data_IF_754112561195
#
_entry.id   IF_754112561195
#
_cell.length_a   1.000
_cell.length_b   1.000
_cell.length_c   1.000
_cell.angle_alpha   90.00
_cell.angle_beta   90.00
_cell.angle_gamma   90.00
#
_symmetry.space_group_name_H-M   'P 1'
#
loop_
_entity.id
_entity.type
_entity.pdbx_description
1 polymer ?
#
# COMPACT_ATOMS: atom_id res chain seq x y z
N UNK A 1 1.75 5.21 14.91
CA UNK A 1 1.02 4.04 16.54
C UNK A 1 1.09 5.51 17.46
N UNK A 2 0.24 5.61 18.02
CA UNK A 2 0.61 6.02 19.74
C UNK A 2 1.49 5.22 20.49
N UNK A 3 2.80 6.15 20.76
CA UNK A 3 3.41 5.36 22.04
C UNK A 3 2.46 5.53 23.01
N UNK A 4 3.04 3.86 23.78
CA UNK A 4 2.59 3.76 25.17
C UNK A 4 3.13 4.22 25.98
N UNK A 5 2.56 5.03 27.11
CA UNK A 5 3.48 6.21 27.25
C UNK A 5 3.84 5.24 29.13
N UNK A 6 2.32 4.60 29.23
CA UNK A 6 2.59 3.70 30.75
C UNK A 6 2.50 2.72 30.48
N UNK A 7 3.33 1.80 30.89
CA UNK A 7 3.76 0.19 31.07
C UNK A 7 2.62 -0.25 32.07
N UNK A 8 1.98 -1.39 31.96
CA UNK A 8 1.23 -2.39 33.14
C UNK A 8 2.00 -3.48 32.82
N UNK A 9 2.05 -3.92 34.10
CA UNK A 9 2.54 -5.35 34.09
C UNK A 9 1.67 -6.67 33.35
N UNK A 10 1.80 -7.63 32.87
CA UNK A 10 1.39 -8.18 32.41
C UNK A 10 -0.16 -8.87 32.65
N UNK A 11 -0.06 -9.45 34.22
CA UNK A 11 -0.71 -10.16 35.20
C UNK A 11 -2.05 -9.01 34.80
N UNK A 12 -1.83 -7.56 35.24
CA UNK A 12 -2.76 -6.63 35.33
C UNK A 12 -2.96 -6.66 33.61
N UNK A 13 -2.62 -6.52 32.96
CA UNK A 13 -3.09 -6.42 31.17
C UNK A 13 -4.15 -7.79 30.98
N UNK A 14 -3.94 -9.04 31.04
CA UNK A 14 -4.78 -10.06 31.32
C UNK A 14 -6.17 -10.24 32.43
N UNK A 15 -5.69 -9.65 33.60
CA UNK A 15 -7.16 -9.46 34.20
C UNK A 15 -8.02 -7.88 33.37
N UNK A 16 -7.56 -7.11 33.23
CA UNK A 16 -8.13 -5.96 32.43
C UNK A 16 -8.83 -7.26 30.83
N UNK A 17 -8.22 -7.66 30.81
CA UNK A 17 -8.71 -8.43 28.96
C UNK A 17 -9.61 -9.39 29.78
N UNK A 18 -9.49 -10.15 30.72
CA UNK A 18 -10.46 -11.40 30.95
C UNK A 18 -11.65 -10.64 31.33
N UNK A 19 -11.64 -9.39 32.32
CA UNK A 19 -13.37 -8.64 32.35
C UNK A 19 -13.67 -8.29 31.30
N UNK A 20 -12.94 -7.62 30.09
CA UNK A 20 -13.54 -7.22 28.81
C UNK A 20 -14.36 -8.16 27.72
N UNK A 21 -13.49 -9.56 28.17
CA UNK A 21 -14.04 -10.36 26.55
C UNK A 21 -15.56 -10.50 26.66
N UNK A 22 -16.51 -10.57 27.54
CA UNK A 22 -17.86 -10.75 27.42
C UNK A 22 -18.03 -9.81 26.52
N UNK A 23 -18.03 -8.74 26.66
CA UNK A 23 -18.09 -7.38 25.98
C UNK A 23 -17.41 -7.10 24.36
N UNK A 24 -16.26 -7.74 24.26
CA UNK A 24 -15.20 -8.14 23.36
C UNK A 24 -16.27 -9.24 22.55
N UNK A 25 -16.86 -10.34 22.61
CA UNK A 25 -17.42 -11.45 22.22
C UNK A 25 -18.62 -10.91 21.76
N UNK A 26 -19.72 -10.43 22.74
CA UNK A 26 -20.71 -9.54 22.04
C UNK A 26 -20.94 -9.08 20.73
N UNK A 27 -19.89 -8.12 21.36
CA UNK A 27 -19.52 -7.04 19.50
C UNK A 27 -18.88 -7.96 18.37
N UNK A 28 -18.37 -8.91 18.53
CA UNK A 28 -18.04 -9.84 17.22
C UNK A 28 -18.97 -10.51 17.16
N UNK A 29 -20.30 -10.95 18.37
CA UNK A 29 -21.15 -11.40 17.42
C UNK A 29 -22.25 -10.95 17.16
N UNK A 30 -22.42 -9.89 17.40
CA UNK A 30 -23.32 -8.98 16.71
C UNK A 30 -22.65 -8.28 14.97
N UNK A 31 -21.71 -7.84 15.04
CA UNK A 31 -21.23 -7.76 13.90
C UNK A 31 -21.16 -8.69 13.16
N UNK A 32 -21.30 -10.08 13.49
CA UNK A 32 -20.89 -11.93 12.60
C UNK A 32 -22.26 -11.41 12.09
N UNK A 33 -23.51 -11.73 13.59
CA UNK A 33 -24.73 -11.73 12.94
C UNK A 33 -25.71 -11.22 11.42
N UNK A 34 -24.78 -9.46 12.32
CA UNK A 34 -25.18 -8.35 10.98
C UNK A 34 -24.72 -8.77 9.63
N UNK A 35 -23.40 -9.22 9.37
CA UNK A 35 -22.84 -9.31 8.27
C UNK A 35 -23.17 -10.44 7.64
N UNK A 36 -23.70 -11.39 8.01
CA UNK A 36 -24.73 -12.58 7.73
C UNK A 36 -25.66 -12.35 7.10
N UNK A 37 -26.52 -11.49 7.89
CA UNK A 37 -27.62 -10.76 7.09
C UNK A 37 -27.60 -9.79 6.25
N UNK A 38 -26.53 -9.34 6.00
CA UNK A 38 -26.37 -8.00 4.83
C UNK A 38 -25.28 -8.26 4.41
N UNK A 39 -24.59 -9.32 3.73
CA UNK A 39 -23.13 -9.04 2.97
C UNK A 39 -23.98 -9.24 1.56
N UNK A 40 -24.94 -10.10 1.03
CA UNK A 40 -25.48 -10.56 0.13
C UNK A 40 -26.21 -9.38 -1.03
N UNK A 41 -26.24 -8.27 0.23
CA UNK A 41 -27.14 -6.53 -0.45
C UNK A 41 -25.45 -5.31 -0.42
N UNK A 42 -24.23 -5.80 0.01
CA UNK A 42 -23.41 -4.98 -0.13
C UNK A 42 -22.88 -5.58 -1.81
N UNK A 43 -23.04 -4.11 -2.68
CA UNK A 43 -21.83 -3.70 -3.54
C UNK A 43 -20.66 -2.63 -3.39
N UNK A 44 -20.07 -3.50 -3.85
CA UNK A 44 -18.45 -2.52 -3.64
C UNK A 44 -18.76 -2.69 -4.98
N UNK A 45 -18.32 -1.21 -5.61
CA UNK A 45 -18.10 -0.51 -6.99
C UNK A 45 -16.48 -0.87 -7.97
N UNK A 46 -15.46 -0.68 -6.90
CA UNK A 46 -14.46 -1.28 -6.84
C UNK A 46 -13.82 -2.48 -6.14
N UNK A 47 -13.68 -3.54 -6.82
CA UNK A 47 -13.24 -4.84 -6.17
C UNK A 47 -11.53 -4.83 -5.81
N UNK A 48 -11.46 -4.94 -4.41
CA UNK A 48 -10.04 -4.87 -3.98
C UNK A 48 -9.84 -6.46 -3.87
N UNK A 49 -8.32 -6.39 -3.63
CA UNK A 49 -7.80 -7.77 -3.69
C UNK A 49 -8.39 -8.86 -2.44
N UNK A 50 -9.29 -8.36 -1.49
CA UNK A 50 -9.49 -8.44 -0.77
C UNK A 50 -11.30 -8.26 -0.91
N UNK A 51 -12.20 -8.51 -1.49
CA UNK A 51 -13.06 -8.34 -2.09
C UNK A 51 -14.51 -8.78 -1.36
N UNK A 52 -14.24 -9.83 -0.76
CA UNK A 52 -14.87 -10.48 0.04
C UNK A 52 -14.99 -9.57 1.65
N UNK A 53 -13.41 -9.96 2.18
CA UNK A 53 -13.30 -9.32 3.47
C UNK A 53 -13.86 -8.01 3.17
N UNK A 54 -13.74 -7.07 2.41
CA UNK A 54 -14.60 -5.66 2.25
C UNK A 54 -16.32 -5.88 2.33
N UNK A 55 -16.98 -6.52 1.72
CA UNK A 55 -17.89 -6.67 1.58
C UNK A 55 -18.57 -7.15 3.18
N UNK A 56 -18.03 -8.17 3.83
CA UNK A 56 -18.51 -8.82 5.28
C UNK A 56 -17.89 -7.69 6.32
N UNK A 57 -16.81 -6.97 5.80
CA UNK A 57 -16.55 -5.81 7.47
C UNK A 57 -17.47 -4.59 7.00
N UNK A 58 -18.17 -4.56 5.73
CA UNK A 58 -18.88 -2.81 5.34
C UNK A 58 -20.44 -3.70 5.87
N UNK A 59 -20.81 -5.20 5.89
CA UNK A 59 -21.90 -5.20 6.39
C UNK A 59 -21.93 -5.33 7.80
N UNK A 60 -20.91 -6.06 8.17
CA UNK A 60 -20.94 -5.93 10.18
C UNK A 60 -20.95 -4.26 10.76
N UNK A 61 -20.29 -3.32 9.68
CA UNK A 61 -20.40 -2.33 10.02
C UNK A 61 -21.59 -1.32 10.74
N UNK A 62 -22.78 -2.07 9.86
CA UNK A 62 -24.18 -1.63 10.37
C UNK A 62 -24.52 -2.01 11.86
N UNK A 63 -23.86 -3.45 12.31
CA UNK A 63 -24.35 -3.25 13.48
C UNK A 63 -23.56 -2.10 14.57
N UNK A 64 -22.51 -1.36 14.18
CA UNK A 64 -21.93 -0.32 14.80
C UNK A 64 -22.36 1.35 14.67
N UNK A 65 -23.40 1.60 13.45
CA UNK A 65 -23.78 2.39 13.01
C UNK A 65 -22.41 3.27 12.15
N UNK A 66 -22.02 2.68 11.92
CA UNK A 66 -20.79 3.17 10.68
C UNK A 66 -20.98 3.97 9.72
N UNK A 67 -20.94 5.07 9.41
CA UNK A 67 -21.02 5.97 8.44
C UNK A 67 -20.64 4.93 6.75
N UNK A 68 -21.57 4.99 5.93
CA UNK A 68 -21.80 4.56 4.79
C UNK A 68 -20.37 4.64 4.05
N UNK A 69 -19.93 3.39 3.59
CA UNK A 69 -18.49 3.65 2.99
C UNK A 69 -16.67 3.39 4.08
N UNK A 70 -17.12 4.54 5.06
CA UNK A 70 -16.01 4.44 5.99
C UNK A 70 -15.29 3.41 6.02
N UNK A 71 -15.33 1.91 6.01
CA UNK A 71 -14.75 0.90 6.03
C UNK A 71 -13.87 0.45 4.83
N UNK A 72 -14.78 1.16 3.99
CA UNK A 72 -13.67 0.76 2.50
C UNK A 72 -12.88 1.76 2.24
N UNK A 73 -13.44 3.18 3.17
CA UNK A 73 -12.09 4.00 3.03
C UNK A 73 -11.12 4.34 3.64
N UNK A 74 -10.72 4.14 5.01
CA UNK A 74 -9.98 3.13 5.91
C UNK A 74 -8.82 2.43 5.04
N UNK A 75 -10.03 1.35 4.33
CA UNK A 75 -9.61 0.08 4.16
C UNK A 75 -8.21 0.22 2.85
N UNK A 76 -8.96 1.49 2.07
CA UNK A 76 -7.84 2.01 0.99
C UNK A 76 -6.81 2.59 1.76
N UNK A 77 -7.22 3.75 2.86
CA UNK A 77 -6.35 4.55 3.19
C UNK A 77 -5.25 3.56 3.77
N UNK A 78 -5.03 2.64 4.51
CA UNK A 78 -4.33 1.24 5.51
C UNK A 78 -3.45 0.78 3.70
N UNK A 79 -4.50 0.53 2.78
CA UNK A 79 -3.30 0.21 1.68
C UNK A 79 -2.17 0.91 1.17
N UNK A 80 -3.06 2.11 0.67
CA UNK A 80 -1.83 2.92 0.13
C UNK A 80 -0.54 3.33 1.06
N UNK A 81 -1.14 3.49 2.38
CA UNK A 81 -0.07 3.91 3.52
C UNK A 81 0.74 2.49 3.51
N UNK A 82 0.73 1.09 3.40
CA UNK A 82 1.37 -0.10 3.16
C UNK A 82 2.09 0.04 1.95
N UNK A 83 2.02 0.38 0.89
CA UNK A 83 2.90 0.72 -0.16
C UNK A 83 3.69 1.54 -0.02
N UNK A 84 3.44 2.76 0.56
CA UNK A 84 3.87 4.30 0.95
C UNK A 84 5.74 3.75 1.66
N UNK A 85 5.06 2.99 3.05
CA UNK A 85 5.96 2.03 3.88
C UNK A 85 7.25 1.48 3.02
N UNK A 86 6.69 0.52 2.21
CA UNK A 86 7.22 -0.48 1.05
C UNK A 86 8.17 0.48 0.87
N UNK A 87 7.76 1.19 -0.17
CA UNK A 87 8.75 1.93 -1.17
C UNK A 87 9.49 2.35 -0.02
N UNK A 88 9.21 3.25 1.06
CA UNK A 88 10.60 3.75 1.71
C UNK A 88 11.20 2.96 2.53
N UNK A 89 10.61 1.90 3.01
CA UNK A 89 11.76 0.73 3.43
C UNK A 89 12.76 0.20 1.99
N UNK A 90 12.86 0.30 1.33
CA UNK A 90 13.28 0.03 0.07
C UNK A 90 13.77 1.18 -0.77
N UNK A 91 15.58 1.16 -0.64
CA UNK A 91 16.36 1.82 -1.06
C UNK A 91 16.27 2.35 -2.58
N UNK A 92 16.31 0.90 -3.49
CA UNK A 92 15.76 0.89 -4.86
C UNK A 92 14.52 1.30 -5.39
N UNK A 93 13.57 1.59 -4.40
CA UNK A 93 12.16 2.10 -4.58
C UNK A 93 12.18 3.67 -4.52
N UNK A 94 12.86 4.30 -3.30
CA UNK A 94 13.04 5.18 -2.96
C UNK A 94 14.05 5.92 -4.32
N UNK A 95 14.74 5.52 -4.81
CA UNK A 95 15.50 5.98 -5.90
C UNK A 95 15.02 6.00 -7.46
N UNK A 96 14.51 4.92 -7.33
CA UNK A 96 13.39 5.12 -8.87
C UNK A 96 12.34 6.23 -8.85
N UNK A 97 12.00 6.50 -7.58
CA UNK A 97 10.83 7.77 -7.33
C UNK A 97 11.75 8.99 -7.13
N UNK A 98 12.94 8.93 -6.69
CA UNK A 98 13.95 10.38 -6.89
C UNK A 98 14.15 10.75 -8.81
N UNK A 99 14.49 9.41 -8.70
CA UNK A 99 15.14 9.58 -10.80
C UNK A 99 13.79 10.21 -11.32
N UNK A 100 12.28 9.66 -11.30
CA UNK A 100 11.28 9.84 -12.02
C UNK A 100 10.86 11.27 -11.94
N UNK A 101 10.76 12.18 -10.67
CA UNK A 101 10.80 13.20 -10.44
C UNK A 101 11.41 14.09 -10.63
N UNK A 102 12.62 13.97 -11.33
CA UNK A 102 13.83 14.26 -12.30
C UNK A 102 13.84 14.39 -13.42
N UNK A 103 13.52 13.06 -14.01
CA UNK A 103 13.44 12.36 -15.39
C UNK A 103 12.70 11.82 -15.19
N UNK A 104 11.26 12.31 -15.88
CA UNK A 104 9.78 11.24 -15.78
C UNK A 104 9.78 10.26 -16.61
N UNK A 105 10.77 10.00 -18.15
CA UNK A 105 10.57 8.85 -18.27
C UNK A 105 12.02 8.11 -18.69
N UNK A 106 12.49 6.66 -18.77
CA UNK A 106 13.61 5.89 -18.70
C UNK A 106 13.37 4.71 -19.89
N UNK A 107 13.91 4.89 -20.66
CA UNK A 107 14.30 3.26 -21.57
C UNK A 107 15.78 3.43 -21.71
N UNK A 108 16.35 2.23 -21.04
CA UNK A 108 17.90 1.50 -21.20
C UNK A 108 18.08 0.06 -20.96
N UNK A 109 19.33 -0.06 -20.88
CA UNK A 109 19.48 -1.12 -20.10
C UNK A 109 19.78 -1.14 -18.42
N UNK A 110 19.65 -2.27 -17.75
CA UNK A 110 19.78 -2.65 -16.61
C UNK A 110 20.73 -1.78 -16.09
N UNK A 111 22.30 -1.71 -16.35
CA UNK A 111 23.53 -1.12 -16.21
C UNK A 111 23.33 0.31 -16.51
N UNK A 112 22.25 1.04 -17.45
CA UNK A 112 21.84 2.66 -17.85
C UNK A 112 21.09 2.84 -16.57
N UNK A 113 20.10 1.98 -16.27
CA UNK A 113 19.06 1.97 -15.06
C UNK A 113 19.75 2.15 -13.53
N UNK A 114 20.67 1.22 -13.40
CA UNK A 114 21.62 1.62 -12.17
C UNK A 114 22.34 3.02 -12.24
N UNK A 115 22.88 3.10 -13.21
CA UNK A 115 23.61 4.59 -13.36
C UNK A 115 22.95 5.65 -13.22
N UNK A 116 21.98 5.81 -13.78
CA UNK A 116 20.48 6.90 -13.82
C UNK A 116 20.09 6.84 -12.05
N UNK A 117 19.85 6.03 -11.84
CA UNK A 117 19.39 5.67 -10.32
C UNK A 117 20.19 6.31 -9.36
N UNK A 118 21.74 6.18 -9.53
CA UNK A 118 22.56 6.48 -8.71
C UNK A 118 23.11 7.91 -8.95
N UNK A 119 22.29 8.39 -10.00
CA UNK A 119 22.69 9.61 -10.51
C UNK A 119 21.79 11.18 -10.07
N UNK A 120 20.35 10.18 -9.82
CA UNK A 120 19.55 11.22 -9.97
C UNK A 120 18.92 11.18 -7.90
N UNK A 121 19.31 9.93 -7.30
CA UNK A 121 19.37 9.62 -5.91
C UNK A 121 20.35 9.84 -4.78
N UNK A 122 20.19 10.40 -3.88
CA UNK A 122 20.97 10.43 -2.72
C UNK A 122 21.59 9.21 -2.20
N UNK A 123 20.55 7.88 -2.64
CA UNK A 123 21.10 6.64 -2.22
C UNK A 123 21.66 5.92 -3.11
N UNK A 124 22.64 5.41 -2.61
CA UNK A 124 24.05 4.67 -3.83
C UNK A 124 23.34 3.34 -3.48
N UNK A 125 22.58 3.05 -5.01
CA UNK A 125 22.86 1.45 -5.01
C UNK A 125 23.66 0.76 -5.40
N UNK A 126 24.12 -0.34 -5.15
CA UNK A 126 25.15 -1.19 -5.80
C UNK A 126 24.49 -2.51 -5.83
N UNK A 127 23.74 -2.92 -6.89
CA UNK A 127 23.64 -4.04 -7.75
C UNK A 127 23.89 -4.61 -8.94
N UNK A 128 23.93 -6.24 -9.02
CA UNK A 128 24.22 -6.18 -10.69
C UNK A 128 23.26 -6.02 -11.31
N UNK A 129 23.52 -6.34 -12.77
CA UNK A 129 22.42 -5.78 -13.61
C UNK A 129 21.22 -6.83 -13.83
N UNK A 130 21.79 -8.23 -13.15
CA UNK A 130 20.51 -9.24 -12.84
C UNK A 130 19.71 -8.66 -11.53
N UNK A 131 20.43 -7.90 -10.68
CA UNK A 131 19.55 -7.55 -9.53
C UNK A 131 18.92 -6.70 -9.59
N UNK A 132 19.13 -5.72 -10.67
CA UNK A 132 18.20 -4.68 -11.01
C UNK A 132 17.42 -4.81 -11.47
N UNK A 133 17.07 -5.94 -12.10
CA UNK A 133 16.17 -6.51 -13.23
C UNK A 133 15.12 -7.23 -12.13
N UNK A 134 15.58 -7.71 -10.89
CA UNK A 134 15.02 -8.50 -9.80
C UNK A 134 13.95 -7.54 -8.81
N UNK A 135 15.04 -6.57 -8.45
CA UNK A 135 14.51 -5.25 -7.79
C UNK A 135 14.02 -4.67 -8.01
N UNK A 136 13.43 -4.22 -9.57
CA UNK A 136 12.73 -3.68 -10.32
C UNK A 136 11.11 -4.29 -10.26
N UNK A 137 11.17 -5.42 -10.16
CA UNK A 137 9.88 -6.28 -10.86
C UNK A 137 9.28 -6.83 -9.50
N UNK A 138 9.84 -6.60 -7.96
CA UNK A 138 9.44 -6.80 -6.82
C UNK A 138 8.83 -5.20 -6.38
N UNK A 139 9.24 -4.45 -7.08
CA UNK A 139 8.80 -3.04 -6.61
C UNK A 139 7.52 -2.63 -7.33
N UNK A 140 7.64 -3.39 -8.24
CA UNK A 140 6.63 -2.95 -9.70
C UNK A 140 5.02 -2.48 -8.66
N UNK A 141 4.54 -3.54 -8.09
CA UNK A 141 2.96 -3.05 -7.73
C UNK A 141 2.89 -1.97 -6.46
N UNK A 142 4.22 -2.14 -5.59
CA UNK A 142 4.04 -0.46 -4.90
C UNK A 142 5.22 0.79 -5.39
N UNK A 143 5.08 0.73 -6.43
CA UNK A 143 5.57 1.87 -7.72
C UNK A 143 4.20 1.89 -8.37
N UNK A 144 3.24 1.24 -8.96
CA UNK A 144 2.34 1.42 -9.75
C UNK A 144 1.30 2.26 -9.29
N UNK A 145 1.15 2.12 -7.95
CA UNK A 145 0.23 2.73 -7.17
C UNK A 145 0.70 4.36 -6.65
N UNK A 146 1.94 4.61 -7.61
CA UNK A 146 2.34 5.77 -7.52
C UNK A 146 2.34 6.36 -8.89
N UNK A 147 2.15 5.78 -9.61
CA UNK A 147 1.45 5.90 -11.33
C UNK A 147 3.23 5.91 -11.44
N UNK A 148 3.82 5.05 -11.23
CA UNK A 148 5.25 4.35 -11.90
C UNK A 148 5.11 3.15 -12.64
N UNK A 149 5.05 3.02 -14.01
CA UNK A 149 5.17 1.58 -14.61
C UNK A 149 6.51 1.20 -14.95
N UNK A 150 6.86 0.06 -14.39
CA UNK A 150 8.23 -0.42 -15.19
C UNK A 150 7.83 -1.92 -15.96
N UNK A 151 7.98 -1.34 -17.16
CA UNK A 151 8.35 -2.95 -17.48
C UNK A 151 9.53 -3.33 -18.09
N UNK A 152 9.56 -4.66 -18.49
CA UNK A 152 10.90 -5.36 -18.67
C UNK A 152 10.63 -5.95 -20.51
N UNK A 153 11.20 -5.41 -21.37
CA UNK A 153 10.84 -6.55 -22.45
C UNK A 153 12.69 -6.55 -23.28
N UNK A 154 12.51 -7.20 -24.17
CA UNK A 154 13.93 -7.40 -24.88
C UNK A 154 13.55 -6.83 -26.54
N UNK A 155 15.13 -6.38 -26.33
CA UNK A 155 15.06 -5.53 -27.83
C UNK A 155 15.55 -6.88 -28.79
N UNK A 156 15.42 -6.31 -30.56
CA UNK A 156 15.63 -7.27 -31.64
C UNK A 156 16.87 -7.80 -31.65
N UNK A 157 18.21 -7.11 -30.66
CA UNK A 157 19.45 -7.52 -30.30
C UNK A 157 19.39 -8.52 -29.11
N UNK A 158 17.88 -9.39 -28.95
CA UNK A 158 17.92 -9.86 -27.48
C UNK A 158 18.73 -9.58 -26.16
N UNK A 159 18.96 -8.23 -26.07
CA UNK A 159 19.43 -7.54 -24.53
C UNK A 159 18.07 -7.14 -24.33
N UNK A 160 18.24 -6.84 -22.64
CA UNK A 160 17.19 -6.82 -21.51
C UNK A 160 17.39 -5.16 -21.53
N UNK A 161 16.08 -4.66 -22.06
CA UNK A 161 15.80 -3.42 -21.88
C UNK A 161 14.59 -3.47 -20.51
N UNK A 162 14.34 -1.92 -19.72
CA UNK A 162 13.53 -1.55 -18.69
C UNK A 162 13.13 -0.65 -19.55
N UNK A 163 12.03 -0.03 -19.02
CA UNK A 163 11.47 1.17 -19.40
C UNK A 163 10.98 1.74 -17.96
N UNK A 164 10.92 2.45 -17.92
CA UNK A 164 10.16 3.52 -16.31
C UNK A 164 9.81 4.64 -16.58
N UNK A 165 7.97 4.65 -16.79
CA UNK A 165 7.38 5.59 -17.17
C UNK A 165 6.51 6.12 -15.99
N UNK A 166 6.08 7.94 -16.13
CA UNK A 166 4.82 8.04 -15.19
C UNK A 166 3.56 7.93 -15.76
N UNK A 167 2.42 7.57 -15.04
CA UNK A 167 0.94 7.72 -15.33
C UNK A 167 0.78 9.37 -14.88
N UNK A 168 0.41 10.23 -15.87
CA UNK A 168 0.22 11.32 -15.21
C UNK A 168 -1.42 11.78 -14.61
N UNK A 169 -2.13 10.54 -14.69
CA UNK A 169 -3.50 10.47 -14.53
C UNK A 169 -3.43 10.58 -12.69
N UNK A 170 -2.33 9.79 -11.97
CA UNK A 170 -2.30 9.68 -10.98
C UNK A 170 -2.39 10.65 -9.76
N UNK A 171 -0.57 11.73 -10.66
CA UNK A 171 -0.13 12.69 -9.52
C UNK A 171 -0.93 14.21 -9.22
N UNK A 172 -2.55 14.13 -9.92
CA UNK A 172 -3.69 14.73 -9.77
C UNK A 172 -4.20 14.28 -8.39
N UNK A 173 -4.18 12.84 -7.69
CA UNK A 173 -5.18 12.49 -7.09
C UNK A 173 -4.11 12.35 -5.82
N UNK A 174 -3.27 12.34 -5.37
CA UNK A 174 -2.35 12.03 -4.46
C UNK A 174 -2.04 13.98 -3.91
N UNK A 175 -1.78 14.90 -4.82
CA UNK A 175 -2.19 16.01 -4.48
C UNK A 175 -3.29 16.09 -3.58
N UNK A 176 -4.03 15.36 -4.00
CA UNK A 176 -5.58 16.09 -3.56
C UNK A 176 -5.84 15.53 -1.95
N UNK A 177 -4.97 14.19 -1.24
CA UNK A 177 -5.28 13.31 -0.73
C UNK A 177 -4.01 13.82 0.70
N UNK A 178 -3.16 15.02 0.15
CA UNK A 178 -2.08 15.44 1.32
C UNK A 178 -3.05 16.49 2.24
N UNK A 179 -4.27 17.03 1.78
CA UNK A 179 -5.24 17.76 2.70
C UNK A 179 -6.22 16.66 3.73
N UNK A 180 -5.91 15.32 3.23
CA UNK A 180 -6.60 14.78 4.63
C UNK A 180 -5.62 13.89 5.67
N UNK A 181 -4.17 14.60 5.69
CA UNK A 181 -3.31 13.98 6.82
C UNK A 181 -2.97 15.49 7.29
N UNK A 182 -3.78 16.84 7.53
CA UNK A 182 -3.40 17.91 8.08
C UNK A 182 -4.73 18.08 9.00
N UNK A 183 -5.67 17.30 9.18
CA UNK A 183 -6.78 17.35 10.52
C UNK A 183 -6.53 16.06 11.20
#
# INVERSE_FOLDING_TARGET
LKKIKLFKPESQVWADFIKDVPSILSTLLDGTSCALANHNKIRIKEITRMGDFCRWSTAAGKAFNWEKDIFINQYKINIAQSYIDSINASDFATAVVDMINKKPDFKGTPAELLMSLNFHSQVKIELSAKGVVNKALRCQDALEVFGIEIDKYKDRANRTLITVNTNKSFQSEIQSSDDWIKE
#
